data_IF_659066355801
#
_entry.id   IF_659066355801
#
_cell.length_a   1.000
_cell.length_b   1.000
_cell.length_c   1.000
_cell.angle_alpha   90.00
_cell.angle_beta   90.00
_cell.angle_gamma   90.00
#
_symmetry.space_group_name_H-M   'P 1'
#
loop_
_entity.id
_entity.type
_entity.pdbx_description
1 polymer ?
#
# COMPACT_ATOMS: atom_id res chain seq x y z
N UNK A 1 11.10 -5.19 22.64
CA UNK A 1 10.58 -4.54 21.29
C UNK A 1 11.41 -3.85 20.44
N UNK A 2 11.63 -3.93 18.64
CA UNK A 2 12.13 -3.43 17.94
C UNK A 2 11.99 -2.06 17.69
N UNK A 3 12.96 -1.11 16.87
CA UNK A 3 11.93 0.36 17.20
C UNK A 3 11.94 0.41 15.71
N UNK A 4 12.11 -0.11 15.11
CA UNK A 4 11.81 -0.77 13.54
C UNK A 4 10.90 -2.22 13.50
N UNK A 5 10.03 -1.97 12.37
CA UNK A 5 9.38 -2.91 11.92
C UNK A 5 10.23 -4.06 11.33
N UNK A 6 10.48 -5.23 12.56
CA UNK A 6 10.93 -6.24 12.28
C UNK A 6 12.19 -6.18 11.17
N UNK A 7 13.32 -6.86 12.12
CA UNK A 7 14.35 -7.00 11.22
C UNK A 7 14.77 -6.71 9.77
N UNK A 8 14.73 -5.76 8.84
CA UNK A 8 14.58 -5.30 7.57
C UNK A 8 16.19 -5.04 7.66
N UNK A 9 16.97 -5.20 8.61
CA UNK A 9 18.41 -5.15 8.60
C UNK A 9 18.94 -3.74 8.93
N UNK A 10 18.03 -2.80 9.25
CA UNK A 10 19.12 -1.56 10.55
C UNK A 10 20.06 -1.97 10.97
N UNK A 11 21.31 -1.92 10.73
CA UNK A 11 22.61 -2.81 11.72
C UNK A 11 22.59 -1.74 12.86
N UNK A 12 22.14 -0.47 12.72
CA UNK A 12 22.06 0.15 14.10
C UNK A 12 21.36 -0.54 14.83
N UNK A 13 20.14 -0.80 14.85
CA UNK A 13 19.07 -1.63 15.49
C UNK A 13 19.64 -2.87 16.49
N UNK A 14 20.58 -3.74 15.71
CA UNK A 14 21.64 -4.87 16.20
C UNK A 14 22.36 -4.51 16.72
N UNK A 15 23.16 -3.31 16.55
CA UNK A 15 24.14 -2.81 17.54
C UNK A 15 23.74 -2.04 18.62
N UNK A 16 22.50 -1.33 18.82
CA UNK A 16 21.61 -0.55 20.13
C UNK A 16 21.28 -1.71 20.87
N UNK A 17 20.75 -3.13 20.25
CA UNK A 17 20.31 -4.57 21.01
C UNK A 17 21.45 -4.93 21.24
N UNK A 18 22.76 -5.10 21.06
CA UNK A 18 24.10 -5.66 21.71
C UNK A 18 24.22 -4.85 22.65
N UNK A 19 24.47 -3.56 22.53
CA UNK A 19 24.85 -2.20 23.76
C UNK A 19 23.68 -2.53 24.58
N UNK A 20 22.67 -2.66 24.85
CA UNK A 20 21.96 -2.79 25.74
C UNK A 20 21.70 -4.17 26.61
N UNK A 21 22.60 -5.24 25.85
CA UNK A 21 22.75 -6.78 26.27
C UNK A 21 23.97 -6.64 27.21
N UNK A 22 24.79 -5.72 26.89
CA UNK A 22 25.91 -5.09 27.45
C UNK A 22 25.93 -4.46 28.81
N UNK A 23 25.35 -3.27 28.43
CA UNK A 23 25.05 -1.96 29.36
C UNK A 23 24.15 -2.65 30.50
N UNK A 24 23.56 -3.02 30.44
CA UNK A 24 22.01 -3.84 31.66
C UNK A 24 22.49 -5.54 31.67
N UNK A 25 23.08 -6.52 31.54
CA UNK A 25 23.67 -7.41 31.55
C UNK A 25 22.11 -8.32 31.73
N UNK A 26 21.78 -8.10 30.42
CA UNK A 26 20.67 -8.59 30.05
C UNK A 26 20.57 -10.38 30.17
N UNK A 27 19.23 -10.97 30.85
CA UNK A 27 19.43 -12.51 30.65
C UNK A 27 18.18 -13.04 29.98
N UNK A 28 18.13 -13.54 29.28
CA UNK A 28 18.83 -14.02 28.27
C UNK A 28 19.44 -13.51 27.16
N UNK A 29 20.67 -14.02 27.39
CA UNK A 29 21.69 -12.96 26.03
C UNK A 29 21.15 -14.14 24.86
N UNK A 30 20.69 -12.96 23.76
CA UNK A 30 20.47 -13.41 22.60
C UNK A 30 21.91 -13.76 21.34
N UNK A 31 21.84 -14.49 20.78
CA UNK A 31 22.51 -14.49 19.65
C UNK A 31 22.26 -13.75 18.39
N UNK A 32 22.83 -12.71 18.25
CA UNK A 32 22.28 -11.51 17.68
C UNK A 32 22.65 -11.92 16.12
N UNK A 33 23.83 -13.13 15.96
CA UNK A 33 24.01 -13.15 14.69
C UNK A 33 22.70 -14.15 14.23
N UNK A 34 22.74 -15.46 14.96
CA UNK A 34 21.72 -15.76 14.44
C UNK A 34 20.13 -15.80 14.16
N UNK A 35 19.82 -14.37 15.07
CA UNK A 35 18.86 -13.54 14.71
C UNK A 35 19.22 -13.22 13.43
N UNK A 36 20.10 -12.52 12.79
CA UNK A 36 20.44 -11.71 11.40
C UNK A 36 20.23 -13.14 10.54
N UNK A 37 20.92 -13.94 10.61
CA UNK A 37 20.38 -14.93 9.71
C UNK A 37 19.15 -15.51 9.69
N UNK A 38 18.47 -15.59 10.39
CA UNK A 38 17.02 -16.22 10.65
C UNK A 38 16.07 -14.98 9.99
N UNK A 39 16.27 -13.92 10.26
CA UNK A 39 15.85 -12.90 10.00
C UNK A 39 15.93 -12.76 8.48
N UNK A 40 16.86 -12.77 8.06
CA UNK A 40 17.17 -12.98 6.58
C UNK A 40 16.80 -13.98 5.44
N UNK A 41 17.01 -15.00 6.34
CA UNK A 41 16.22 -16.34 5.59
C UNK A 41 14.14 -16.00 5.38
N UNK A 42 13.97 -15.37 6.93
CA UNK A 42 12.32 -15.16 6.61
C UNK A 42 11.94 -14.54 5.55
N UNK A 43 12.68 -13.05 5.17
CA UNK A 43 12.53 -11.95 4.97
C UNK A 43 12.83 -12.43 2.76
N UNK A 44 13.20 -13.57 2.69
CA UNK A 44 13.28 -14.30 1.37
C UNK A 44 12.06 -14.99 0.82
N UNK A 45 11.22 -15.39 2.07
CA UNK A 45 10.07 -16.25 2.21
C UNK A 45 8.39 -15.36 1.74
N UNK A 46 8.58 -14.06 2.34
CA UNK A 46 7.32 -13.08 2.14
C UNK A 46 7.12 -12.99 1.36
N UNK A 47 7.80 -12.54 -0.07
CA UNK A 47 7.32 -12.37 -1.27
C UNK A 47 6.37 -14.11 -1.72
N UNK A 48 6.86 -15.13 -1.29
CA UNK A 48 6.44 -16.15 -2.13
C UNK A 48 5.36 -16.21 -1.44
N UNK A 49 5.16 -15.99 0.50
CA UNK A 49 3.81 -16.03 0.93
C UNK A 49 3.15 -15.31 -0.08
N UNK A 50 3.45 -13.83 -0.15
CA UNK A 50 2.43 -12.77 -0.22
C UNK A 50 2.01 -13.58 -1.74
N UNK A 51 2.60 -13.80 -2.45
CA UNK A 51 1.96 -14.37 -4.17
C UNK A 51 0.82 -15.47 -3.65
N UNK A 52 1.54 -16.49 -3.01
CA UNK A 52 0.58 -17.53 -3.01
C UNK A 52 -1.33 -17.06 -1.98
N UNK A 53 -1.10 -16.18 -1.02
CA UNK A 53 -1.78 -15.79 -0.57
C UNK A 53 -2.72 -14.92 -1.32
N UNK A 54 -2.13 -14.01 -2.44
CA UNK A 54 -2.91 -13.45 -2.90
C UNK A 54 -3.62 -14.12 -4.15
N UNK A 55 -3.42 -15.14 -4.74
CA UNK A 55 -3.72 -16.62 -5.63
C UNK A 55 -4.87 -17.07 -5.42
N UNK A 56 -4.91 -16.93 -3.91
CA UNK A 56 -5.55 -17.73 -3.21
C UNK A 56 -6.47 -16.86 -2.78
N UNK A 57 -6.94 -15.46 -2.93
CA UNK A 57 -8.08 -14.44 -2.24
C UNK A 57 -8.78 -13.69 -3.60
N UNK A 58 -7.94 -14.05 -4.51
CA UNK A 58 -8.50 -13.31 -6.24
C UNK A 58 -9.50 -14.13 -6.35
N UNK A 59 -10.67 -13.89 -6.73
CA UNK A 59 -11.33 -14.37 -7.51
C UNK A 59 -11.86 -14.06 -8.72
N UNK A 60 -11.18 -14.84 -9.52
CA UNK A 60 -11.21 -14.40 -10.60
C UNK A 60 -12.53 -14.59 -11.33
N UNK A 61 -12.87 -13.57 -12.76
CA UNK A 61 -13.98 -13.24 -13.60
C UNK A 61 -15.17 -12.82 -12.37
N UNK A 62 -15.13 -12.27 -11.40
CA UNK A 62 -16.20 -11.31 -10.76
C UNK A 62 -15.91 -10.43 -11.54
N UNK A 63 -17.70 -9.45 -11.83
CA UNK A 63 -17.77 -8.31 -12.17
C UNK A 63 -17.05 -7.28 -11.59
N UNK A 64 -16.19 -6.78 -12.48
CA UNK A 64 -15.70 -5.80 -12.87
C UNK A 64 -16.83 -4.10 -12.95
N UNK A 65 -17.17 -3.82 -11.95
CA UNK A 65 -17.55 -2.24 -11.92
C UNK A 65 -17.38 -1.33 -13.07
N UNK A 66 -18.28 -0.50 -13.28
CA UNK A 66 -17.49 0.81 -14.19
C UNK A 66 -16.00 1.13 -13.56
N UNK A 67 -15.10 1.37 -14.43
CA UNK A 67 -14.35 1.73 -13.95
C UNK A 67 -14.15 3.81 -13.40
N UNK A 68 -14.82 4.85 -13.85
CA UNK A 68 -15.46 5.69 -13.21
C UNK A 68 -15.92 5.68 -12.31
N UNK A 69 -16.59 4.79 -11.70
CA UNK A 69 -17.07 4.53 -10.41
C UNK A 69 -15.77 4.71 -9.20
N UNK A 70 -14.81 4.82 -9.67
CA UNK A 70 -13.31 4.35 -8.80
C UNK A 70 -12.54 5.96 -8.74
N UNK A 71 -12.50 6.53 -9.83
CA UNK A 71 -12.04 7.14 -10.26
C UNK A 71 -12.53 8.53 -8.98
N UNK A 72 -11.61 9.31 -8.57
CA UNK A 72 -11.87 10.84 -7.81
C UNK A 72 -10.64 10.63 -6.94
N UNK A 73 -10.37 11.70 -6.10
CA UNK A 73 -9.77 12.10 -5.09
C UNK A 73 -10.44 11.36 -3.70
N UNK A 74 -9.78 10.63 -2.64
CA UNK A 74 -9.90 10.16 -1.86
C UNK A 74 -9.12 10.73 -0.29
N UNK A 75 -9.67 11.31 0.69
CA UNK A 75 -8.90 12.12 1.89
C UNK A 75 -9.36 11.69 2.77
N UNK A 76 -8.38 11.42 3.94
CA UNK A 76 -8.27 11.34 5.04
C UNK A 76 -7.85 12.36 5.93
N UNK A 77 -8.55 13.30 6.46
CA UNK A 77 -8.23 14.64 7.18
C UNK A 77 -7.13 14.35 8.26
N UNK A 78 -7.37 12.97 8.99
CA UNK A 78 -6.73 12.70 10.60
C UNK A 78 -5.37 12.47 10.43
N UNK A 79 -5.29 12.06 9.12
CA UNK A 79 -3.46 11.77 8.76
C UNK A 79 -2.88 12.49 7.93
N UNK A 80 -3.52 13.26 7.21
CA UNK A 80 -3.27 14.75 6.24
C UNK A 80 -2.90 14.12 5.21
N UNK A 81 -3.26 12.59 4.45
CA UNK A 81 -3.43 11.78 3.31
C UNK A 81 -4.54 11.52 2.35
N UNK A 82 -3.60 11.78 1.03
CA UNK A 82 -4.99 11.77 -0.02
C UNK A 82 -4.51 10.76 -1.22
N UNK A 83 -5.49 10.08 -1.89
CA UNK A 83 -5.24 9.35 -2.59
C UNK A 83 -5.75 9.54 -3.94
N UNK A 84 -5.38 10.19 -4.82
CA UNK A 84 -6.33 10.29 -6.44
C UNK A 84 -6.14 9.11 -7.03
N UNK A 85 -7.37 8.05 -7.39
CA UNK A 85 -7.21 7.02 -8.52
C UNK A 85 -7.60 7.87 -9.97
N UNK A 86 -6.98 7.73 -10.84
CA UNK A 86 -7.62 7.75 -12.39
C UNK A 86 -6.74 7.07 -12.95
N UNK A 87 -7.51 6.81 -14.56
CA UNK A 87 -7.02 6.33 -15.76
C UNK A 87 -5.57 5.95 -15.76
N UNK A 88 -5.08 4.56 -16.13
CA UNK A 88 -3.59 4.55 -16.62
C UNK A 88 -3.80 5.62 -18.01
N UNK A 89 -2.72 6.16 -18.37
CA UNK A 89 -2.61 6.87 -19.91
C UNK A 89 -2.11 5.74 -20.71
N UNK A 90 -1.43 4.83 -20.48
CA UNK A 90 -0.82 3.78 -21.05
C UNK A 90 -1.54 3.03 -22.16
N UNK A 91 -0.88 3.55 -23.57
CA UNK A 91 -1.58 3.22 -24.78
C UNK A 91 -0.59 1.98 -25.02
N UNK A 92 0.30 1.30 -24.61
CA UNK A 92 1.01 0.11 -24.50
C UNK A 92 0.53 -1.07 -24.50
N UNK A 93 -0.82 -1.21 -24.01
CA UNK A 93 -2.02 -2.27 -23.33
C UNK A 93 -2.14 -3.00 -25.22
N UNK A 94 -1.79 -4.46 -25.40
CA UNK A 94 -2.37 -5.04 -26.07
C UNK A 94 -3.34 -5.45 -25.69
N UNK A 95 -4.51 -5.64 -26.36
CA UNK A 95 -5.74 -6.41 -26.27
C UNK A 95 -5.86 -7.59 -25.51
N UNK A 96 -6.14 -7.75 -24.31
CA UNK A 96 -5.97 -9.36 -23.76
C UNK A 96 -4.71 -9.82 -22.53
N UNK A 97 -3.73 -8.96 -22.88
CA UNK A 97 -2.78 -9.12 -21.44
C UNK A 97 -4.15 -8.22 -20.18
N UNK A 98 -3.66 -8.67 -18.78
CA UNK A 98 -3.96 -7.78 -17.59
C UNK A 98 -3.99 -6.51 -17.71
N UNK A 99 -4.67 -5.40 -18.37
CA UNK A 99 -4.42 -4.20 -18.32
C UNK A 99 -4.81 -3.66 -16.96
N UNK A 100 -4.16 -2.95 -16.07
CA UNK A 100 -4.04 -2.33 -15.07
C UNK A 100 -4.59 -0.82 -15.47
N UNK A 101 -6.09 -0.76 -15.65
CA UNK A 101 -6.40 0.87 -16.03
C UNK A 101 -6.27 1.26 -15.36
N UNK A 102 -6.30 1.27 -13.99
CA UNK A 102 -6.54 2.48 -13.08
C UNK A 102 -5.38 2.53 -12.66
N UNK A 103 -4.96 3.73 -11.68
CA UNK A 103 -3.45 4.06 -10.95
C UNK A 103 -4.06 4.94 -9.76
N UNK A 104 -3.13 4.60 -8.83
CA UNK A 104 -3.44 6.45 -7.72
C UNK A 104 -1.94 6.41 -7.42
N UNK A 105 -2.21 7.55 -6.78
CA UNK A 105 -0.88 8.56 -6.48
C UNK A 105 -1.55 8.98 -4.89
N UNK A 106 -0.64 9.18 -4.18
CA UNK A 106 -0.50 9.11 -2.77
C UNK A 106 -0.16 10.63 -2.53
N UNK A 107 -0.89 11.58 -2.16
CA UNK A 107 -0.60 13.01 -1.76
C UNK A 107 0.08 14.19 -2.92
N UNK A 108 -0.21 13.70 -4.31
CA UNK A 108 0.00 14.26 -5.37
C UNK A 108 1.83 13.85 -5.93
N UNK A 109 2.21 12.77 -5.07
CA UNK A 109 3.56 12.87 -5.23
C UNK A 109 4.20 12.05 -5.63
N UNK A 110 5.03 12.15 -7.18
CA UNK A 110 5.20 11.39 -8.46
C UNK A 110 5.66 10.09 -8.26
N UNK A 111 6.64 9.69 -6.91
CA UNK A 111 6.94 8.50 -6.68
C UNK A 111 6.21 7.90 -5.91
N UNK A 112 4.90 7.99 -5.35
CA UNK A 112 4.23 7.05 -4.43
C UNK A 112 2.68 7.21 -5.49
N UNK A 113 3.11 6.48 -6.61
CA UNK A 113 2.42 6.28 -7.89
C UNK A 113 2.37 4.83 -7.90
N UNK A 114 1.23 3.91 -7.69
CA UNK A 114 1.10 2.86 -8.49
C UNK A 114 -0.08 2.35 -8.97
N UNK A 115 -0.08 0.86 -9.96
CA UNK A 115 -1.16 1.05 -10.58
C UNK A 115 -1.73 -0.26 -9.98
N UNK A 116 -3.10 0.06 -10.00
CA UNK A 116 -4.31 -1.24 -9.39
C UNK A 116 -4.36 -2.35 -10.39
N UNK A 117 -4.77 -3.44 -9.96
CA UNK A 117 -5.27 -3.94 -10.20
C UNK A 117 -6.57 -4.70 -9.87
N UNK A 118 -7.32 -5.50 -10.86
CA UNK A 118 -8.69 -5.89 -9.78
C UNK A 118 -8.71 -6.96 -9.29
N UNK A 119 -9.03 -7.21 -7.97
CA UNK A 119 -8.56 -8.56 -7.19
C UNK A 119 -10.15 -9.42 -7.08
N UNK A 120 -11.28 -8.82 -6.66
CA UNK A 120 -12.24 -8.95 -6.73
C UNK A 120 -13.59 -8.04 -6.10
N UNK A 121 -14.22 -8.55 -7.17
CA UNK A 121 -15.60 -6.69 -7.01
C UNK A 121 -15.43 -5.45 -6.64
N UNK A 122 -15.53 -4.81 -5.60
CA UNK A 122 -14.97 -3.51 -5.23
C UNK A 122 -13.46 -3.28 -4.90
N UNK A 123 -12.95 -4.45 -5.12
CA UNK A 123 -11.45 -4.57 -4.25
C UNK A 123 -9.94 -4.80 -5.66
N UNK A 124 -9.50 -3.74 -4.70
CA UNK A 124 -8.16 -3.75 -6.25
C UNK A 124 -6.71 -3.18 -5.24
N UNK A 125 -5.79 -4.32 -5.77
CA UNK A 125 -4.60 -4.26 -5.30
C UNK A 125 -3.42 -3.73 -5.99
N UNK A 126 -2.68 -3.42 -5.50
CA UNK A 126 -1.35 -2.82 -6.30
C UNK A 126 0.13 -3.69 -5.67
N UNK A 127 -0.76 -4.98 -6.00
CA UNK A 127 1.09 -6.17 -5.59
C UNK A 127 1.95 -5.71 -6.78
N UNK A 128 3.51 -5.41 -6.21
CA UNK A 128 4.28 -5.13 -6.80
C UNK A 128 4.84 -6.08 -8.10
N UNK A 129 5.15 -6.61 -9.30
CA UNK A 129 5.34 -7.30 -9.87
C UNK A 129 6.26 -8.07 -9.47
N UNK A 130 7.29 -8.18 -8.89
CA UNK A 130 8.27 -8.81 -8.14
C UNK A 130 8.68 -8.65 -6.91
N UNK A 131 9.63 -9.03 -6.17
CA UNK A 131 10.12 -8.73 -4.95
C UNK A 131 11.39 -7.93 -5.28
N UNK A 132 11.71 -7.81 -6.47
CA UNK A 132 12.74 -6.41 -6.57
C UNK A 132 11.76 -5.15 -7.33
N UNK A 133 10.40 -5.32 -7.99
CA UNK A 133 10.28 -4.19 -8.10
C UNK A 133 10.05 -3.47 -7.05
N UNK A 134 9.35 -3.90 -5.55
CA UNK A 134 8.70 -4.18 -4.55
C UNK A 134 9.94 -3.34 -3.64
N UNK A 135 11.13 -3.78 -3.78
CA UNK A 135 12.72 -3.20 -2.73
C UNK A 135 12.99 -1.86 -3.97
N UNK A 136 12.99 -1.58 -5.07
CA UNK A 136 13.06 -0.82 -5.54
C UNK A 136 11.81 0.11 -5.69
N UNK A 137 10.73 0.22 -5.26
CA UNK A 137 9.54 1.08 -4.65
C UNK A 137 9.83 1.68 -3.35
N UNK A 138 10.38 1.02 -2.72
CA UNK A 138 10.28 0.87 -1.34
C UNK A 138 9.17 0.30 -0.27
N UNK A 139 8.85 -0.60 -1.33
CA UNK A 139 7.32 -1.58 -0.62
C UNK A 139 7.89 -2.40 0.04
N UNK A 140 9.32 -2.52 0.51
CA UNK A 140 9.20 -4.01 1.36
C UNK A 140 8.40 -4.36 2.23
N UNK A 141 8.24 -3.02 3.59
CA UNK A 141 7.63 -2.72 4.10
C UNK A 141 5.83 -3.26 4.13
N UNK A 142 5.42 -3.19 3.01
CA UNK A 142 4.06 -3.70 2.23
C UNK A 142 3.38 -4.58 1.91
N UNK A 143 4.61 -5.83 2.53
CA UNK A 143 4.33 -7.04 1.77
C UNK A 143 4.06 -8.34 2.66
N UNK A 144 2.63 -7.32 3.18
CA UNK A 144 1.47 -8.24 4.12
C UNK A 144 0.37 -7.64 3.11
N UNK A 145 -0.44 -9.07 2.57
CA UNK A 145 -1.38 -8.78 1.38
C UNK A 145 -2.74 -7.56 1.90
N UNK A 146 -3.02 -7.75 3.00
CA UNK A 146 -4.23 -6.56 3.76
C UNK A 146 -3.72 -5.02 2.99
N UNK A 147 -1.96 -4.93 3.41
CA UNK A 147 -1.87 -3.40 3.09
C UNK A 147 -1.58 -3.55 1.76
N UNK A 148 -1.85 -4.32 0.77
CA UNK A 148 -1.47 -4.24 -0.34
C UNK A 148 -2.62 -4.31 -1.54
N UNK A 149 -4.19 -4.39 -0.55
CA UNK A 149 -5.56 -4.22 -1.09
C UNK A 149 -6.03 -2.59 -0.47
N UNK A 150 -7.42 -2.33 -1.74
CA UNK A 150 -7.95 -1.15 -1.55
C UNK A 150 -9.13 -1.67 -2.12
N UNK A 151 -9.95 -1.19 -0.56
CA UNK A 151 -11.61 -1.45 -0.81
C UNK A 151 -12.16 -0.54 -0.98
N UNK A 152 -13.13 -0.17 -2.15
CA UNK A 152 -13.89 0.69 -2.28
C UNK A 152 -15.37 0.78 -1.67
N UNK A 153 -16.07 1.61 -0.81
CA UNK A 153 -16.77 0.92 -0.31
C UNK A 153 -18.47 2.36 -0.76
N UNK A 154 -19.19 1.37 -1.63
CA UNK A 154 -20.56 2.25 -1.75
C UNK A 154 -21.90 2.50 -0.29
N UNK A 155 -22.19 3.62 -0.69
CA UNK A 155 -23.35 3.84 -0.11
C UNK A 155 -24.55 3.30 -0.34
N UNK A 156 -25.60 3.59 0.07
CA UNK A 156 -26.93 2.80 -0.46
C UNK A 156 -27.33 3.46 -1.30
N UNK A 157 -26.97 4.09 -1.93
CA UNK A 157 -27.49 4.96 -3.43
C UNK A 157 -26.32 3.79 -4.73
N UNK A 158 -25.61 3.17 -4.33
CA UNK A 158 -24.66 2.27 -4.70
C UNK A 158 -23.27 3.02 -5.81
N UNK A 159 -23.29 4.24 -4.86
CA UNK A 159 -22.37 5.29 -5.59
C UNK A 159 -20.78 4.83 -4.21
N UNK A 160 -19.77 4.89 -4.94
CA UNK A 160 -18.43 5.02 -3.93
C UNK A 160 -18.22 5.89 -3.01
N UNK A 161 -18.37 6.10 -1.98
CA UNK A 161 -18.20 6.70 -0.73
C UNK A 161 -16.74 7.39 -0.25
N UNK A 162 -16.62 5.89 0.13
CA UNK A 162 -14.67 6.00 0.49
C UNK A 162 -14.37 5.14 0.25
N UNK A 163 -12.79 4.92 0.18
CA UNK A 163 -12.06 3.68 0.18
C UNK A 163 -11.41 3.40 1.38
N UNK A 164 -11.31 2.00 1.90
CA UNK A 164 -10.64 1.53 3.27
C UNK A 164 -9.31 0.88 2.61
N UNK A 165 -8.24 1.27 3.53
CA UNK A 165 -7.04 0.65 3.21
C UNK A 165 -6.26 -0.04 4.61
N UNK A 166 -6.45 -1.04 4.74
CA UNK A 166 -5.49 -1.65 6.04
C UNK A 166 -4.06 -0.90 5.67
N UNK A 167 -3.51 -0.34 6.54
CA UNK A 167 -1.95 0.18 6.89
C UNK A 167 -1.43 -0.80 7.82
N UNK A 168 -2.46 -1.33 8.81
CA UNK A 168 -1.87 -2.42 9.77
C UNK A 168 -1.42 -3.74 9.30
N UNK A 169 -1.89 -4.32 8.17
CA UNK A 169 -1.69 -5.99 7.65
C UNK A 169 -2.26 -6.79 8.73
N UNK A 170 -3.26 -6.70 8.72
CA UNK A 170 -4.14 -7.66 9.99
C UNK A 170 -3.42 -7.42 11.36
N UNK A 171 -3.71 -8.14 12.30
CA UNK A 171 -3.64 -8.46 13.59
C UNK A 171 -2.64 -7.37 14.36
N UNK A 172 -3.55 -6.42 15.20
CA UNK A 172 -1.93 -5.57 15.75
C UNK A 172 -1.00 -6.71 16.42
N UNK A 173 0.42 -6.55 16.07
CA UNK A 173 1.23 -7.05 17.40
C UNK A 173 2.13 -6.16 17.96
N UNK A 174 1.36 -6.26 19.44
CA UNK A 174 1.70 -5.64 20.73
C UNK A 174 1.12 -5.92 21.68
N UNK A 175 1.55 -5.58 23.31
CA UNK A 175 1.74 -5.89 24.36
C UNK A 175 -0.38 -5.72 24.73
N UNK A 176 -0.99 -4.88 23.93
CA UNK A 176 -2.45 -4.16 24.65
C UNK A 176 -3.05 -5.45 23.89
N UNK A 177 -3.48 -6.01 24.94
CA UNK A 177 -4.87 -7.07 24.61
C UNK A 177 -5.61 -6.61 24.20
N UNK A 178 -7.17 -6.70 23.14
CA UNK A 178 -7.77 -6.15 22.50
C UNK A 178 -7.67 -5.00 21.52
N UNK A 179 -5.78 -4.84 20.80
CA UNK A 179 -6.26 -3.48 20.14
C UNK A 179 -6.61 -4.01 18.79
N UNK A 180 -6.54 -5.70 18.52
CA UNK A 180 -7.00 -6.46 17.11
C UNK A 180 -8.25 -5.73 16.64
N UNK A 181 -8.89 -5.95 17.94
CA UNK A 181 -10.12 -5.40 17.65
C UNK A 181 -10.71 -3.72 17.60
N UNK A 182 -9.80 -3.01 17.54
CA UNK A 182 -10.31 -1.63 18.15
C UNK A 182 -9.26 -0.94 16.73
N UNK A 183 -8.50 -1.78 16.01
CA UNK A 183 -8.25 -0.87 14.62
C UNK A 183 -8.38 -1.58 13.48
N UNK A 184 -9.58 -1.00 12.85
CA UNK A 184 -9.25 -1.31 11.41
C UNK A 184 -8.96 -1.07 10.17
N UNK A 185 -9.89 -0.93 9.14
CA UNK A 185 -9.14 0.09 7.93
C UNK A 185 -9.03 1.41 7.88
N UNK A 186 -8.58 2.16 7.67
CA UNK A 186 -8.48 3.61 7.59
C UNK A 186 -9.53 4.05 6.24
N UNK A 187 -10.12 4.56 6.72
CA UNK A 187 -10.82 5.67 5.99
C UNK A 187 -10.76 6.45 5.08
N UNK A 188 -10.87 6.52 3.77
CA UNK A 188 -10.85 8.27 2.66
C UNK A 188 -11.56 8.48 2.53
N UNK A 189 -12.38 9.30 2.75
CA UNK A 189 -13.64 9.91 1.99
C UNK A 189 -13.68 10.39 0.68
N UNK A 190 -14.27 10.05 -0.14
CA UNK A 190 -14.41 10.55 -1.50
C UNK A 190 -14.66 12.16 -2.06
N UNK A 191 -13.90 12.98 -2.30
CA UNK A 191 -14.34 14.13 -2.57
C UNK A 191 -15.11 14.50 -3.14
N UNK A 192 -16.48 15.17 -3.29
CA UNK A 192 -17.36 15.15 -4.23
C UNK A 192 -16.32 16.39 -5.41
N UNK A 193 -16.47 16.07 -6.46
CA UNK A 193 -15.83 16.80 -7.25
C UNK A 193 -17.12 18.02 -7.72
N UNK A 194 -16.69 18.72 -7.23
CA UNK A 194 -17.49 20.34 -7.18
C UNK A 194 -16.59 20.47 -8.64
N UNK A 195 -17.38 20.70 -9.64
CA UNK A 195 -17.15 20.93 -10.89
C UNK A 195 -15.80 22.31 -10.90
N UNK A 196 -14.94 21.50 -11.34
CA UNK A 196 -13.63 22.24 -11.72
C UNK A 196 -13.47 22.62 -13.18
N UNK A 197 -14.59 23.42 -13.55
CA UNK A 197 -14.30 24.03 -14.70
C UNK A 197 -13.53 25.67 -14.53
N UNK A 198 -12.42 25.74 -14.10
CA UNK A 198 -11.45 26.76 -14.46
C UNK A 198 -10.01 26.46 -14.80
N UNK A 199 -9.24 27.31 -15.53
CA UNK A 199 -8.25 27.12 -15.77
C UNK A 199 -7.02 26.53 -16.68
N UNK A 200 -7.49 26.62 -17.89
CA UNK A 200 -6.79 26.43 -18.77
C UNK A 200 -6.08 27.59 -18.73
N UNK A 201 -4.26 27.35 -18.52
CA UNK A 201 -3.08 28.39 -18.77
C UNK A 201 -3.05 29.46 -19.90
N UNK A 202 -3.41 30.32 -19.94
CA UNK A 202 -3.35 31.05 -22.13
C UNK A 202 -1.96 30.73 -21.55
N UNK A 203 -1.23 30.17 -22.71
CA UNK A 203 -0.09 30.35 -23.36
C UNK A 203 -0.11 31.85 -24.21
N UNK A 204 0.71 32.52 -23.38
CA UNK A 204 1.03 34.09 -24.68
C UNK A 204 2.05 33.42 -25.55
N UNK A 205 1.78 33.72 -26.88
CA UNK A 205 2.63 33.83 -27.93
C UNK A 205 4.15 34.01 -27.13
N UNK A 206 4.97 33.32 -27.59
CA UNK A 206 6.57 33.61 -27.67
C UNK A 206 6.54 34.85 -29.06
N UNK A 207 6.95 36.15 -28.68
CA UNK A 207 7.40 37.13 -29.81
C UNK A 207 9.13 36.64 -29.82
N UNK A 208 9.14 36.32 -30.99
CA UNK A 208 10.50 35.82 -31.50
C UNK A 208 11.14 37.37 -31.57
N UNK A 209 12.44 37.64 -31.78
CA UNK A 209 13.16 39.00 -31.80
C UNK A 209 14.75 38.01 -31.49
#
# INVERSE_FOLDING_TARGET
MSNCNGANGDPTDLIAQALCQELFDKCPRLDLEEFAVQAAHNAKLDWDRLVKEWARERVDNTPCPPLEDFIGLYVNTAFDISIRVAKTLDQSAKPGTDTEPLSFNINSLPRQTAKLRHCRYDTWTFIPSSRNDAARKGMMNLLKLPRLLLSFVRNSEGKISHLEWDLQGGSCEGPAPDLADRVGPVKFHKLESEHTNALTPEMDPVTVF
#
